data_IF_094286212641
#
_entry.id   IF_094286212641
#
_cell.length_a   1.000
_cell.length_b   1.000
_cell.length_c   1.000
_cell.angle_alpha   90.00
_cell.angle_beta   90.00
_cell.angle_gamma   90.00
#
_symmetry.space_group_name_H-M   'P 1'
#
loop_
_entity.id
_entity.type
_entity.pdbx_description
1 polymer ?
#
# COMPACT_ATOMS: atom_id res chain seq x y z
N UNK A 1 -21.79 -24.62 -10.22
CA UNK A 1 -21.49 -24.00 -8.51
C UNK A 1 -20.98 -23.14 -8.54
N UNK A 2 -21.36 -21.50 -9.06
CA UNK A 2 -20.92 -20.16 -8.22
C UNK A 2 -20.59 -20.49 -6.95
N UNK A 3 -19.13 -19.69 -6.67
CA UNK A 3 -18.69 -19.78 -4.88
C UNK A 3 -19.62 -18.70 -4.49
N UNK A 4 -19.92 -18.63 -3.50
CA UNK A 4 -20.83 -17.66 -2.87
C UNK A 4 -19.75 -15.95 -2.45
N UNK A 5 -18.20 -16.54 -2.94
CA UNK A 5 -17.10 -15.30 -2.87
C UNK A 5 -17.62 -14.25 -4.01
N UNK A 6 -18.03 -14.98 -5.33
CA UNK A 6 -17.74 -14.24 -6.31
C UNK A 6 -18.65 -12.93 -6.39
N UNK A 7 -20.08 -13.44 -6.02
CA UNK A 7 -21.31 -12.13 -6.10
C UNK A 7 -20.65 -11.35 -4.99
N UNK A 8 -20.53 -11.36 -3.87
CA UNK A 8 -19.71 -10.06 -2.86
C UNK A 8 -18.83 -9.54 -3.47
N UNK A 9 -18.11 -9.94 -4.12
CA UNK A 9 -16.81 -9.57 -5.22
C UNK A 9 -17.58 -8.42 -6.00
N UNK A 10 -18.19 -9.00 -6.66
CA UNK A 10 -19.01 -7.98 -8.19
C UNK A 10 -19.75 -7.18 -7.53
N UNK A 11 -20.35 -7.51 -6.13
CA UNK A 11 -21.71 -5.90 -5.64
C UNK A 11 -20.31 -5.26 -5.10
N UNK A 12 -19.13 -5.65 -4.38
CA UNK A 12 -18.58 -4.19 -4.03
C UNK A 12 -17.59 -3.24 -5.14
N UNK A 13 -17.46 -4.02 -5.86
CA UNK A 13 -16.93 -3.42 -7.89
C UNK A 13 -17.83 -2.74 -8.36
N UNK A 14 -19.23 -2.97 -8.22
CA UNK A 14 -20.18 -2.24 -8.92
C UNK A 14 -20.12 -0.76 -7.82
N UNK A 15 -20.19 -1.01 -6.29
CA UNK A 15 -20.51 -0.25 -5.52
C UNK A 15 -19.08 0.95 -5.54
N UNK A 16 -18.12 0.27 -5.79
CA UNK A 16 -16.76 1.22 -6.11
C UNK A 16 -16.81 2.09 -7.01
N UNK A 17 -17.54 1.26 -8.25
CA UNK A 17 -17.59 1.89 -9.38
C UNK A 17 -18.60 3.28 -9.59
N UNK A 18 -19.48 3.32 -8.94
CA UNK A 18 -20.11 4.46 -8.75
C UNK A 18 -19.92 4.96 -7.95
N UNK A 19 -19.22 5.25 -6.77
CA UNK A 19 -19.03 5.96 -6.07
C UNK A 19 -17.81 6.55 -6.74
N UNK A 20 -16.79 5.93 -7.11
CA UNK A 20 -15.35 6.91 -7.36
C UNK A 20 -16.15 7.63 -9.03
N UNK A 21 -16.80 7.22 -9.74
CA UNK A 21 -17.35 7.94 -11.10
C UNK A 21 -18.05 9.00 -11.00
N UNK A 22 -18.79 9.16 -9.79
CA UNK A 22 -19.48 10.45 -9.12
C UNK A 22 -18.33 11.53 -8.67
N UNK A 23 -17.06 11.28 -8.64
CA UNK A 23 -16.18 12.19 -7.65
C UNK A 23 -15.32 12.53 -8.42
N UNK A 24 -15.84 13.18 -9.40
CA UNK A 24 -14.22 13.91 -10.69
C UNK A 24 -13.35 14.58 -9.73
N UNK A 25 -13.37 14.64 -8.58
CA UNK A 25 -12.47 16.05 -7.46
C UNK A 25 -12.32 15.47 -6.61
N UNK A 26 -12.08 13.61 -6.54
CA UNK A 26 -11.24 13.49 -5.33
C UNK A 26 -9.93 13.77 -5.60
N UNK A 27 -8.92 14.01 -4.83
CA UNK A 27 -8.08 14.13 -4.31
C UNK A 27 -7.76 13.29 -3.26
N UNK A 28 -8.17 12.58 -2.54
CA UNK A 28 -7.80 12.10 -0.99
C UNK A 28 -8.64 10.88 -1.19
N UNK A 29 -7.92 9.63 -0.68
CA UNK A 29 -8.55 8.47 -0.29
C UNK A 29 -8.43 7.73 1.04
N UNK A 30 -8.83 7.43 2.37
CA UNK A 30 -8.38 6.70 3.16
C UNK A 30 -8.91 5.42 2.88
N UNK A 31 -8.79 4.28 2.70
CA UNK A 31 -9.07 2.82 2.61
C UNK A 31 -8.84 2.03 3.84
N UNK A 32 -10.38 1.60 4.59
CA UNK A 32 -10.12 0.39 5.28
C UNK A 32 -8.78 -0.72 5.10
N UNK A 33 -9.00 -1.55 3.67
CA UNK A 33 -8.15 -2.63 3.54
C UNK A 33 -7.76 -2.40 1.96
N UNK A 34 -6.79 -3.23 1.87
CA UNK A 34 -6.12 -3.25 0.66
C UNK A 34 -7.03 -3.87 -0.40
N UNK A 35 -8.18 -4.94 0.36
CA UNK A 35 -9.41 -5.43 -0.14
C UNK A 35 -9.53 -4.94 -1.78
N UNK A 36 -9.66 -5.20 -2.86
CA UNK A 36 -9.84 -4.67 -4.30
C UNK A 36 -9.28 -3.44 -4.51
N UNK A 37 -8.01 -3.28 -4.26
CA UNK A 37 -7.46 -1.79 -4.37
C UNK A 37 -7.00 -1.92 -5.91
N UNK A 38 -6.79 -3.18 -7.01
CA UNK A 38 -6.31 -2.85 -7.74
C UNK A 38 -7.73 -2.26 -8.83
N UNK A 39 -8.97 -2.50 -8.52
CA UNK A 39 -10.10 -2.03 -8.75
C UNK A 39 -10.59 -0.64 -7.98
N UNK A 40 -10.38 -0.31 -7.36
CA UNK A 40 -10.55 0.96 -6.91
C UNK A 40 -9.24 1.95 -7.41
N UNK A 41 -8.30 1.51 -7.37
CA UNK A 41 -7.52 2.57 -8.21
C UNK A 41 -7.15 2.89 -9.60
N UNK A 42 -7.89 1.67 -10.66
CA UNK A 42 -8.35 1.43 -12.05
C UNK A 42 -9.28 2.58 -11.41
N UNK A 43 -10.07 2.20 -11.41
CA UNK A 43 -11.83 3.67 -11.36
C UNK A 43 -10.94 4.55 -11.11
N UNK A 44 -10.35 5.19 -10.02
CA UNK A 44 -9.71 6.44 -9.62
C UNK A 44 -8.99 6.89 -10.72
N UNK A 45 -7.79 5.88 -11.29
CA UNK A 45 -7.11 6.34 -12.54
C UNK A 45 -7.94 7.12 -13.67
N UNK A 46 -8.89 6.51 -13.86
CA UNK A 46 -9.67 6.96 -14.88
C UNK A 46 -11.00 8.17 -14.67
N UNK A 47 -11.43 8.38 -13.64
CA UNK A 47 -12.23 9.29 -13.11
C UNK A 47 -11.97 10.93 -12.38
N UNK A 48 -10.60 10.15 -11.76
CA UNK A 48 -10.02 11.39 -10.44
C UNK A 48 -8.99 11.49 -11.11
N UNK A 49 -8.23 12.42 -12.00
CA UNK A 49 -7.54 13.54 -12.38
C UNK A 49 -6.49 14.05 -11.95
N UNK A 50 -7.28 14.64 -10.90
CA UNK A 50 -6.46 15.64 -10.14
C UNK A 50 -6.24 14.53 -8.35
N UNK A 51 -6.38 13.16 -7.93
CA UNK A 51 -6.03 11.96 -7.50
C UNK A 51 -4.96 12.13 -7.08
N UNK A 52 -4.45 12.60 -5.45
CA UNK A 52 -2.75 12.86 -5.17
C UNK A 52 -3.03 11.75 -3.92
N UNK A 53 -3.70 11.18 -3.33
CA UNK A 53 -3.46 11.19 -1.58
C UNK A 53 -4.21 9.73 -1.13
N UNK A 54 -3.41 8.79 -1.36
CA UNK A 54 -4.10 7.15 -1.03
C UNK A 54 -3.46 7.08 0.48
N UNK A 55 -4.31 6.38 1.47
CA UNK A 55 -3.99 5.90 2.55
C UNK A 55 -4.29 5.02 3.04
N UNK A 56 -4.27 3.75 4.22
CA UNK A 56 -5.05 2.91 4.59
C UNK A 56 -4.84 3.04 5.97
N UNK A 57 -6.14 2.27 6.72
CA UNK A 57 -5.91 2.34 7.98
C UNK A 57 -5.08 0.66 8.88
N UNK A 58 -5.77 -0.61 7.81
CA UNK A 58 -5.26 -1.83 7.97
C UNK A 58 -4.89 -2.32 6.22
N UNK A 59 -3.64 -3.03 6.04
CA UNK A 59 -3.61 -3.28 4.81
C UNK A 59 -2.14 -4.62 4.91
N UNK A 60 -2.15 -5.46 3.35
CA UNK A 60 -0.96 -6.11 3.39
C UNK A 60 -0.50 -5.71 2.07
N UNK A 61 0.44 -5.19 1.66
CA UNK A 61 0.86 -4.45 0.07
C UNK A 61 1.83 -5.56 0.10
N UNK A 62 1.44 -6.35 -1.01
CA UNK A 62 2.36 -7.69 -1.59
C UNK A 62 2.69 -6.81 -2.89
N UNK A 63 2.98 -7.87 -3.98
CA UNK A 63 3.63 -7.52 -5.30
C UNK A 63 2.38 -6.62 -6.03
N UNK A 64 1.53 -7.61 -5.76
CA UNK A 64 0.39 -7.25 -6.76
C UNK A 64 -0.44 -5.56 -6.59
N UNK A 65 -0.71 -5.52 -4.94
CA UNK A 65 -0.95 -4.15 -4.55
C UNK A 65 -0.01 -3.16 -5.01
N UNK A 66 0.98 -3.31 -4.54
CA UNK A 66 2.12 -2.03 -5.30
C UNK A 66 2.07 -2.03 -6.58
N UNK A 67 2.18 -3.41 -7.89
CA UNK A 67 2.00 -2.95 -8.81
C UNK A 67 0.91 -2.23 -9.64
N UNK A 68 -0.28 -2.22 -8.73
CA UNK A 68 -1.53 -1.72 -9.28
C UNK A 68 -1.28 -0.21 -9.07
N UNK A 69 -1.05 -0.03 -7.62
CA UNK A 69 -0.47 1.79 -7.31
C UNK A 69 0.42 1.97 -7.86
N UNK A 70 1.69 1.47 -8.40
CA UNK A 70 2.17 1.65 -9.64
C UNK A 70 2.25 2.22 -11.35
N UNK A 71 0.64 1.09 -10.98
CA UNK A 71 0.59 1.33 -13.24
C UNK A 71 -0.75 2.20 -12.51
N UNK A 72 -1.60 2.52 -11.95
CA UNK A 72 -2.62 3.51 -11.90
C UNK A 72 -2.29 4.36 -11.49
N UNK A 73 -1.79 4.78 -10.46
CA UNK A 73 -1.47 5.90 -9.56
C UNK A 73 0.19 6.29 -9.83
N UNK A 74 0.76 6.61 -10.76
CA UNK A 74 1.80 6.69 -10.89
C UNK A 74 2.68 8.25 -10.52
N UNK A 75 1.48 9.39 -10.19
CA UNK A 75 1.55 10.69 -10.45
C UNK A 75 1.07 10.89 -8.48
N UNK A 76 1.02 10.06 -8.00
CA UNK A 76 0.88 9.84 -6.25
C UNK A 76 1.68 10.69 -5.73
N UNK A 77 1.02 11.41 -4.71
CA UNK A 77 2.02 12.47 -4.16
C UNK A 77 2.24 12.41 -2.71
N UNK A 78 1.81 11.86 -2.36
CA UNK A 78 1.24 11.18 -0.42
C UNK A 78 0.80 10.12 -0.34
N UNK A 79 1.41 8.57 0.24
CA UNK A 79 1.34 7.68 0.38
C UNK A 79 1.03 7.00 1.95
N UNK A 80 0.16 7.25 2.77
CA UNK A 80 0.43 7.27 3.98
C UNK A 80 -0.28 4.93 4.22
N UNK A 81 0.92 4.68 4.84
CA UNK A 81 0.78 2.97 5.16
C UNK A 81 1.11 2.38 6.34
N UNK A 82 1.06 3.59 7.52
CA UNK A 82 1.35 3.29 9.09
C UNK A 82 0.99 1.54 9.09
N UNK A 83 1.47 1.55 10.16
CA UNK A 83 1.20 0.15 10.74
C UNK A 83 0.49 -1.33 9.79
N UNK A 84 1.54 -1.27 8.71
CA UNK A 84 0.94 -2.10 7.56
C UNK A 84 1.95 -2.82 7.47
N UNK A 85 1.08 -4.58 6.88
CA UNK A 85 2.82 -5.23 6.54
C UNK A 85 2.96 -4.72 4.89
N UNK A 86 3.97 -4.78 4.50
CA UNK A 86 4.60 -4.35 3.50
C UNK A 86 6.18 -5.19 3.17
N UNK A 87 6.00 -5.76 2.00
CA UNK A 87 7.55 -6.50 1.43
C UNK A 87 8.18 -5.39 1.14
N UNK A 88 9.56 -5.73 1.63
CA UNK A 88 10.55 -4.86 0.34
C UNK A 88 10.17 -4.64 -0.85
N UNK A 89 10.12 -5.72 -1.65
CA UNK A 89 10.19 -5.85 -3.35
C UNK A 89 9.29 -4.77 -3.36
N UNK A 90 7.80 -4.71 -2.76
CA UNK A 90 6.85 -3.85 -3.38
C UNK A 90 6.75 -2.52 -2.75
N UNK A 91 7.89 -2.03 -1.91
CA UNK A 91 8.38 -1.03 -1.32
C UNK A 91 9.52 -0.51 -2.63
N UNK A 92 10.20 -0.94 -2.63
CA UNK A 92 10.91 -1.08 -3.89
C UNK A 92 10.12 -0.26 -5.32
N UNK A 93 9.14 -1.57 -5.60
CA UNK A 93 8.80 -1.06 -6.88
C UNK A 93 7.60 -0.12 -7.07
N UNK A 94 7.06 0.26 -5.59
CA UNK A 94 6.63 1.72 -5.12
C UNK A 94 7.76 2.97 -5.62
N UNK A 95 8.54 2.79 -4.84
CA UNK A 95 9.71 4.05 -4.60
C UNK A 95 10.36 4.06 -6.28
N UNK A 96 10.29 3.00 -7.08
CA UNK A 96 10.96 2.85 -8.47
C UNK A 96 9.53 3.71 -9.26
N UNK A 97 8.57 3.66 -9.25
CA UNK A 97 7.71 3.69 -10.08
C UNK A 97 6.55 5.44 -9.48
N UNK A 98 6.85 5.44 -8.54
CA UNK A 98 5.89 6.83 -8.54
C UNK A 98 6.71 7.94 -7.64
N UNK A 99 7.38 8.50 -8.78
CA UNK A 99 8.23 9.59 -8.89
C UNK A 99 8.15 10.75 -8.06
N UNK A 100 6.57 10.89 -8.01
CA UNK A 100 6.14 12.15 -7.50
C UNK A 100 5.72 12.40 -6.25
N UNK A 101 6.00 11.43 -5.47
CA UNK A 101 5.88 11.07 -4.22
C UNK A 101 6.56 12.23 -3.14
N UNK A 102 6.07 12.72 -2.58
CA UNK A 102 6.14 13.94 -0.91
C UNK A 102 6.65 13.44 0.08
N UNK A 103 5.41 12.73 0.21
CA UNK A 103 5.38 12.11 1.50
C UNK A 103 5.00 10.81 0.74
N UNK A 104 6.01 10.21 2.05
CA UNK A 104 5.65 8.38 2.25
C UNK A 104 5.62 8.00 3.76
N UNK A 105 4.33 7.70 4.01
CA UNK A 105 4.75 6.50 5.68
C UNK A 105 4.12 5.21 5.70
N UNK A 106 5.42 5.01 6.27
CA UNK A 106 5.36 2.99 6.27
C UNK A 106 6.31 3.11 7.55
N UNK A 107 6.10 3.84 8.89
CA UNK A 107 6.03 3.69 9.89
C UNK A 107 4.96 2.72 10.68
N UNK A 108 6.18 1.90 11.73
CA UNK A 108 5.55 0.72 11.92
C UNK A 108 5.16 -0.86 11.50
N UNK A 109 5.70 -0.50 10.09
CA UNK A 109 5.73 -1.29 8.81
C UNK A 109 6.40 -3.02 9.44
N UNK A 110 5.29 -3.70 9.00
CA UNK A 110 6.68 -5.07 8.97
C UNK A 110 6.34 -5.48 7.55
N UNK A 111 7.95 -6.00 7.29
CA UNK A 111 8.72 -6.63 6.25
C UNK A 111 9.98 -6.01 5.73
N UNK A 112 10.30 -5.09 5.63
CA UNK A 112 11.71 -4.20 5.94
C UNK A 112 12.29 -4.15 6.73
N UNK A 113 13.61 -3.16 6.66
CA UNK A 113 14.35 -2.74 7.95
C UNK A 113 14.83 -1.03 7.86
N UNK A 114 14.01 -0.11 9.06
CA UNK A 114 14.19 0.91 8.59
C UNK A 114 15.56 1.87 7.62
N UNK A 115 16.49 1.45 8.15
CA UNK A 115 18.05 1.49 8.23
C UNK A 115 18.74 1.12 6.36
N UNK A 116 17.44 0.21 5.82
CA UNK A 116 18.06 -0.01 4.52
C UNK A 116 18.18 0.77 3.62
N UNK A 117 20.07 0.51 3.55
CA UNK A 117 20.44 1.85 2.92
C UNK A 117 19.70 1.62 1.37
N UNK A 118 19.58 0.65 0.71
CA UNK A 118 18.83 0.88 -0.45
C UNK A 118 17.50 1.19 -0.84
N UNK A 119 16.64 0.99 0.30
CA UNK A 119 15.62 1.98 0.49
C UNK A 119 15.68 3.50 0.51
N UNK A 120 16.53 3.49 1.34
CA UNK A 120 16.73 4.71 1.96
C UNK A 120 17.12 5.56 0.63
N UNK A 121 18.03 5.27 0.07
CA UNK A 121 18.67 5.05 -1.12
C UNK A 121 17.61 6.09 -2.50
N UNK A 122 16.89 4.90 -2.88
CA UNK A 122 15.78 5.14 -3.32
C UNK A 122 14.91 5.71 -3.43
N UNK A 123 14.41 6.47 -1.93
CA UNK A 123 13.65 7.14 -1.22
C UNK A 123 13.96 8.53 -1.03
N UNK A 124 15.56 8.82 -1.78
CA UNK A 124 15.85 10.31 -1.78
C UNK A 124 15.33 11.43 -2.14
N UNK A 125 14.76 10.65 -2.90
CA UNK A 125 13.60 12.15 -3.96
C UNK A 125 12.80 12.74 -3.01
N UNK A 126 11.96 12.12 -2.44
CA UNK A 126 11.07 12.22 -1.37
C UNK A 126 11.52 12.89 -0.09
N UNK A 127 10.08 14.32 0.23
CA UNK A 127 10.86 14.95 0.90
C UNK A 127 10.12 14.55 2.67
N UNK A 128 9.71 14.00 2.34
CA UNK A 128 9.11 13.42 4.41
C UNK A 128 9.24 11.57 3.74
N UNK A 129 9.90 11.04 4.17
CA UNK A 129 9.59 9.61 3.89
C UNK A 129 9.82 9.28 5.70
N UNK A 130 8.82 8.77 6.01
CA UNK A 130 8.48 8.30 7.64
C UNK A 130 8.53 6.61 7.73
N UNK A 131 9.72 6.18 8.60
CA UNK A 131 10.01 4.49 8.08
C UNK A 131 10.45 3.97 9.71
N UNK A 132 10.39 4.86 10.56
CA UNK A 132 10.65 4.59 11.85
C UNK A 132 9.78 3.47 12.37
N UNK A 133 10.23 2.39 13.04
CA UNK A 133 9.81 1.28 14.19
C UNK A 133 9.42 0.11 13.40
N UNK A 134 9.92 0.03 11.45
CA UNK A 134 10.17 -0.58 10.67
C UNK A 134 10.68 -2.05 11.22
N UNK A 135 10.38 -3.40 11.15
CA UNK A 135 10.69 -4.95 11.27
C UNK A 135 10.86 -5.67 10.57
N UNK A 136 12.00 -6.62 10.56
CA UNK A 136 12.07 -7.25 9.29
C UNK A 136 10.94 -8.40 9.29
N UNK A 137 10.74 -9.38 8.68
CA UNK A 137 10.01 -10.52 8.86
C UNK A 137 10.63 -11.60 9.80
N UNK A 138 10.27 -11.31 10.75
CA UNK A 138 11.16 -12.64 11.64
C UNK A 138 9.89 -13.89 11.66
N UNK A 139 10.52 -15.00 11.25
CA UNK A 139 10.05 -16.48 11.31
C UNK A 139 10.20 -16.93 13.06
N UNK A 140 9.44 -16.94 13.72
CA UNK A 140 9.62 -17.08 14.88
C UNK A 140 10.67 -18.67 14.87
N UNK A 141 11.89 -18.52 15.48
CA UNK A 141 12.74 -19.28 15.73
C UNK A 141 11.56 -19.84 17.31
N UNK A 142 10.90 -20.98 17.49
CA UNK A 142 10.54 -21.01 19.28
C UNK A 142 12.03 -21.06 19.81
N UNK A 143 11.95 -20.06 20.39
CA UNK A 143 12.72 -20.26 21.60
C UNK A 143 12.05 -21.70 22.20
N UNK A 144 12.96 -22.43 22.06
CA UNK A 144 12.32 -23.52 23.48
C UNK A 144 13.66 -23.22 24.10
N UNK A 145 12.91 -22.79 25.04
CA UNK A 145 13.43 -22.16 26.92
C UNK A 145 13.65 -23.80 27.63
N UNK A 146 14.33 -23.96 28.67
CA UNK A 146 14.80 -24.91 29.59
C UNK A 146 15.54 -25.89 28.92
N UNK A 147 16.86 -26.57 29.57
CA UNK A 147 16.75 -26.72 30.82
C UNK A 147 18.22 -26.25 31.03
N UNK A 148 18.55 -25.22 32.11
CA UNK A 148 20.00 -25.56 32.95
C UNK A 148 19.19 -26.44 33.82
N UNK A 149 19.85 -27.64 34.37
CA UNK A 149 19.81 -28.58 35.10
C UNK A 149 21.13 -29.44 35.32
#
# INVERSE_FOLDING_TARGET
MESPGSDFEHEQSLITQELIGKNKNLVHLKLGSSINLKEVVAQISLNCKNFMRLGFSDASIEEDEALAIATFLPNITHLFLPETYIIEKSLVTILQCCKQLVHLDVSNCVGFFENDEEILKLASYITTFECKGTMPFTFGCDSSSDEEI
#
